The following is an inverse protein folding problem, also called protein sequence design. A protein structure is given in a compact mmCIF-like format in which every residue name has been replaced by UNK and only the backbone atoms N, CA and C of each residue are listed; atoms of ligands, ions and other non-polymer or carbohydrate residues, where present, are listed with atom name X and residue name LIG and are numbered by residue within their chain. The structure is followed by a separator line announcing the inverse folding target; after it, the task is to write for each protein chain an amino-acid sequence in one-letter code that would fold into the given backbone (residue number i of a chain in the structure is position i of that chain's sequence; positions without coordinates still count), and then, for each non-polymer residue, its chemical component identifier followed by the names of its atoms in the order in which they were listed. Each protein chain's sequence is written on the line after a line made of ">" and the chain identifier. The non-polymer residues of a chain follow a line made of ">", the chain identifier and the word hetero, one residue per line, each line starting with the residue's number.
data_IF_214065442790
#
_entry.id   IF_214065442790
#
_cell.length_a   1.000
_cell.length_b   1.000
_cell.length_c   1.000
_cell.angle_alpha   90.00
_cell.angle_beta   90.00
_cell.angle_gamma   90.00
#
_symmetry.space_group_name_H-M   'P 1'
#
loop_
_entity.id
_entity.type
_entity.pdbx_description
1 polymer ?
#
# COMPACT_ATOMS: atom_id res chain seq x y z
N UNK A 1 22.76 -6.76 14.05
CA UNK A 1 22.53 -5.30 13.70
C UNK A 1 22.05 -4.26 13.90
N UNK A 2 21.67 -3.31 14.45
CA UNK A 2 21.04 -2.12 15.49
C UNK A 2 20.54 -2.20 14.53
N UNK A 3 19.26 -1.86 13.99
CA UNK A 3 18.71 -0.74 12.86
C UNK A 3 17.78 0.11 13.66
N UNK A 4 18.53 0.91 14.80
CA UNK A 4 17.33 1.74 16.13
C UNK A 4 17.72 3.19 15.90
N UNK A 5 19.06 3.33 14.96
CA UNK A 5 19.90 4.75 14.44
C UNK A 5 18.93 5.51 13.60
N UNK A 6 18.09 5.24 13.06
CA UNK A 6 17.21 6.13 11.75
C UNK A 6 15.94 7.15 11.74
N UNK A 7 15.89 7.75 13.59
CA UNK A 7 14.65 8.78 12.96
C UNK A 7 15.77 9.59 14.23
N UNK A 8 16.00 10.89 14.15
CA UNK A 8 16.18 12.18 14.80
C UNK A 8 15.45 13.16 13.93
N UNK A 9 13.89 13.51 13.63
CA UNK A 9 13.47 14.38 13.71
C UNK A 9 13.54 15.71 14.29
N UNK A 10 14.47 16.69 13.62
CA UNK A 10 14.53 18.36 14.42
C UNK A 10 12.38 18.85 14.09
N UNK A 11 12.73 19.27 14.97
CA UNK A 11 11.00 19.98 15.47
C UNK A 11 11.13 21.43 14.60
N UNK A 12 10.80 21.64 13.60
CA UNK A 12 10.58 23.00 12.76
C UNK A 12 9.39 23.92 13.40
N UNK A 13 9.42 24.95 14.14
CA UNK A 13 8.18 25.62 14.41
C UNK A 13 7.68 26.88 13.55
N UNK A 14 6.32 26.73 12.96
CA UNK A 14 5.81 27.57 12.13
C UNK A 14 5.09 28.14 12.58
N UNK A 15 5.33 30.19 12.50
CA UNK A 15 4.76 30.90 12.73
C UNK A 15 2.99 31.00 11.62
N UNK A 16 1.97 31.36 12.62
CA UNK A 16 0.79 31.19 11.77
C UNK A 16 0.53 33.09 11.74
N UNK A 17 0.83 33.38 10.28
CA UNK A 17 -0.36 34.88 9.98
C UNK A 17 -1.14 34.59 9.73
N UNK A 18 -2.24 35.07 10.50
CA UNK A 18 -3.96 35.56 9.66
C UNK A 18 -3.55 37.00 9.39
N UNK A 19 -4.54 36.81 7.64
CA UNK A 19 -5.01 38.08 7.16
C UNK A 19 -6.38 38.05 6.42
N UNK A 20 -7.63 38.35 6.80
CA UNK A 20 -8.36 38.53 6.74
C UNK A 20 -8.86 39.63 5.73
N UNK A 21 -9.38 39.27 4.48
CA UNK A 21 -10.22 40.35 3.42
C UNK A 21 -11.25 39.72 3.11
N UNK A 22 -12.37 40.50 3.44
CA UNK A 22 -13.67 40.54 3.33
C UNK A 22 -14.50 41.37 1.82
N UNK A 23 -15.66 40.81 1.29
CA UNK A 23 -16.62 41.03 0.25
C UNK A 23 -16.70 40.98 -1.01
N UNK A 24 -17.69 40.11 -1.81
CA UNK A 24 -18.02 40.83 -2.96
C UNK A 24 -19.05 39.40 -3.75
N UNK A 25 -20.60 39.58 -3.42
CA UNK A 25 -21.29 38.53 -3.84
C UNK A 25 -21.55 38.78 -5.68
N UNK A 26 -21.69 37.57 -6.12
CA UNK A 26 -22.79 37.51 -6.90
C UNK A 26 -23.76 36.26 -7.25
N UNK A 27 -24.56 36.47 -6.75
CA UNK A 27 -25.44 34.86 -7.14
C UNK A 27 -25.36 34.47 -9.03
N UNK A 28 -25.37 33.15 -9.02
CA UNK A 28 -25.56 33.24 -10.12
C UNK A 28 -26.18 31.08 -10.16
N UNK A 29 -27.36 31.22 -9.82
CA UNK A 29 -28.09 29.71 -9.90
C UNK A 29 -28.41 29.13 -11.05
N UNK A 30 -26.98 28.16 -11.12
CA UNK A 30 -27.15 27.18 -11.88
C UNK A 30 -27.38 25.69 -11.21
N UNK A 31 -28.77 25.50 -12.01
CA UNK A 31 -29.58 23.96 -11.97
C UNK A 31 -28.45 23.21 -12.30
N UNK A 32 -27.98 22.05 -11.44
CA UNK A 32 -26.76 20.54 -11.96
C UNK A 32 -27.73 20.12 -12.28
N UNK A 33 -28.61 19.89 -13.49
CA UNK A 33 -29.11 18.55 -14.11
C UNK A 33 -28.29 17.58 -13.44
N UNK A 34 -28.57 16.56 -12.79
CA UNK A 34 -27.68 15.37 -12.82
C UNK A 34 -28.21 14.48 -13.75
N UNK A 35 -26.97 14.18 -14.33
CA UNK A 35 -26.84 13.38 -15.24
C UNK A 35 -26.02 12.13 -14.83
N UNK A 36 -26.62 11.03 -14.08
CA UNK A 36 -25.97 9.44 -14.07
C UNK A 36 -24.64 9.56 -14.90
N UNK A 37 -23.69 9.69 -14.38
CA UNK A 37 -22.52 9.85 -14.72
C UNK A 37 -21.68 8.27 -14.78
N UNK A 38 -21.93 7.82 -16.24
CA UNK A 38 -20.74 6.33 -16.77
C UNK A 38 -19.55 6.72 -15.35
N UNK A 39 -18.23 5.84 -15.21
CA UNK A 39 -17.83 5.71 -14.27
C UNK A 39 -16.74 7.13 -15.35
N UNK A 40 -16.14 7.80 -14.91
CA UNK A 40 -15.28 8.55 -15.50
C UNK A 40 -14.12 7.82 -16.06
N UNK A 41 -13.60 7.55 -16.84
CA UNK A 41 -12.65 6.60 -17.95
C UNK A 41 -11.31 7.46 -17.08
N UNK A 42 -9.98 7.23 -17.24
CA UNK A 42 -8.92 8.02 -16.69
C UNK A 42 -8.79 8.52 -18.17
N UNK A 43 -7.87 9.75 -18.35
CA UNK A 43 -7.69 10.55 -19.21
C UNK A 43 -7.12 9.99 -20.44
N UNK A 44 -7.11 9.83 -21.90
CA UNK A 44 -6.72 9.15 -22.72
C UNK A 44 -5.29 9.51 -22.76
N UNK A 45 -4.38 8.93 -22.73
CA UNK A 45 -2.83 8.99 -22.82
C UNK A 45 -1.93 7.93 -23.63
N UNK A 46 -0.68 7.82 -24.16
CA UNK A 46 -0.14 6.93 -25.15
C UNK A 46 0.92 6.46 -24.23
N UNK A 47 0.77 5.53 -24.44
CA UNK A 47 2.33 4.63 -22.87
C UNK A 47 3.61 5.07 -24.30
N UNK A 48 4.85 5.00 -24.19
CA UNK A 48 5.67 5.47 -24.77
C UNK A 48 5.84 3.88 -25.44
N UNK A 49 6.09 4.62 -26.55
CA UNK A 49 6.89 3.76 -27.64
C UNK A 49 8.45 3.00 -27.91
N UNK A 50 8.92 3.64 -26.99
CA UNK A 50 10.31 3.16 -27.30
C UNK A 50 11.10 3.79 -25.72
N UNK A 51 12.27 3.64 -25.11
CA UNK A 51 12.87 4.45 -24.48
C UNK A 51 14.03 4.88 -25.10
N UNK A 52 14.66 6.34 -24.82
CA UNK A 52 15.87 6.68 -24.89
C UNK A 52 17.49 6.44 -24.09
N UNK A 53 18.00 7.98 -24.85
CA UNK A 53 18.92 8.31 -23.25
C UNK A 53 18.22 8.87 -22.06
N UNK A 54 18.77 8.63 -20.70
CA UNK A 54 18.18 9.38 -19.61
C UNK A 54 18.82 10.70 -19.75
N UNK A 55 17.53 11.68 -19.63
CA UNK A 55 17.69 12.70 -19.42
C UNK A 55 18.59 13.36 -18.23
N UNK A 56 19.45 12.41 -17.27
CA UNK A 56 20.62 12.67 -16.48
C UNK A 56 19.72 13.03 -15.23
N UNK A 57 18.79 12.69 -15.02
CA UNK A 57 18.16 13.42 -13.67
C UNK A 57 16.82 12.20 -13.08
N UNK A 58 16.52 11.73 -11.88
CA UNK A 58 15.06 11.23 -11.91
C UNK A 58 14.39 11.79 -10.36
N UNK A 59 13.27 12.26 -10.23
CA UNK A 59 12.73 12.91 -8.91
C UNK A 59 11.56 11.94 -8.48
N UNK A 60 11.21 10.95 -7.74
CA UNK A 60 10.91 9.94 -7.59
C UNK A 60 10.07 10.61 -5.64
N UNK A 61 8.89 9.65 -5.85
CA UNK A 61 8.38 9.70 -4.42
C UNK A 61 8.26 8.03 -3.99
N UNK A 62 9.00 7.70 -2.94
CA UNK A 62 8.60 6.23 -2.46
C UNK A 62 8.54 6.03 -0.86
N UNK A 63 8.10 4.93 -0.72
CA UNK A 63 8.34 4.41 0.70
C UNK A 63 9.70 4.36 1.38
N UNK A 64 9.89 4.22 2.71
CA UNK A 64 11.10 4.40 3.33
C UNK A 64 11.94 3.20 2.97
N UNK A 65 12.99 2.52 2.57
CA UNK A 65 13.87 1.77 2.17
C UNK A 65 13.71 1.28 0.89
N UNK A 66 13.24 1.71 -0.39
CA UNK A 66 12.69 1.18 -1.78
C UNK A 66 14.15 1.91 -2.70
N UNK A 67 14.33 2.90 -1.87
CA UNK A 67 15.18 3.58 -2.91
C UNK A 67 16.76 4.29 -2.05
N UNK A 68 17.33 3.02 -1.42
CA UNK A 68 18.72 3.02 -0.55
C UNK A 68 19.98 3.22 -1.43
N UNK A 69 21.07 4.84 -1.10
CA UNK A 69 22.07 4.85 -1.75
C UNK A 69 23.35 4.36 -0.56
N UNK A 70 22.96 3.83 0.14
CA UNK A 70 24.22 3.07 1.48
C UNK A 70 24.42 4.86 2.31
N UNK A 71 23.36 5.61 2.71
CA UNK A 71 23.52 6.75 3.25
C UNK A 71 22.96 5.86 4.27
N UNK A 72 21.58 5.48 4.55
CA UNK A 72 21.52 4.74 5.93
C UNK A 72 22.48 3.36 6.07
N UNK A 73 22.89 2.30 5.28
CA UNK A 73 23.63 1.59 5.49
C UNK A 73 24.59 1.39 4.57
N UNK A 74 25.95 1.53 4.78
CA UNK A 74 27.16 1.86 3.72
C UNK A 74 26.97 0.34 2.93
N UNK A 75 26.15 -0.80 3.45
CA UNK A 75 26.36 -2.40 2.65
C UNK A 75 25.12 -2.28 1.76
N UNK A 76 24.02 -1.26 1.93
CA UNK A 76 22.68 -1.47 1.53
C UNK A 76 22.87 -0.12 0.28
N UNK A 77 23.18 -0.37 -1.41
CA UNK A 77 23.31 0.28 -1.88
C UNK A 77 22.46 -0.04 -3.13
N UNK A 78 21.42 0.49 -3.79
CA UNK A 78 21.21 -0.05 -5.01
C UNK A 78 20.74 1.44 -6.20
N UNK A 79 21.27 2.15 -5.88
CA UNK A 79 20.75 3.27 -5.99
C UNK A 79 22.14 4.07 -7.14
N UNK A 80 23.03 4.25 -5.86
CA UNK A 80 24.44 4.64 -6.29
C UNK A 80 25.16 3.84 -8.23
N UNK A 81 24.99 2.31 -8.13
CA UNK A 81 24.89 2.01 -9.16
C UNK A 81 23.68 1.95 -10.32
N UNK A 82 23.28 2.00 -10.08
CA UNK A 82 21.95 2.39 -10.94
C UNK A 82 22.64 4.14 -11.80
N UNK A 83 22.87 4.84 -10.87
CA UNK A 83 23.28 6.39 -11.25
C UNK A 83 24.54 6.43 -12.17
N UNK A 84 25.19 5.24 -11.86
CA UNK A 84 26.70 5.19 -12.72
C UNK A 84 26.45 4.21 -13.85
N UNK A 85 25.24 3.78 -13.89
CA UNK A 85 24.90 2.56 -15.43
C UNK A 85 24.27 3.64 -16.14
N UNK A 86 23.59 4.33 -15.77
CA UNK A 86 22.34 4.76 -16.19
C UNK A 86 22.91 6.99 -16.81
N UNK A 87 23.50 7.53 -15.97
CA UNK A 87 23.73 8.43 -16.06
C UNK A 87 22.75 9.19 -15.45
N UNK A 88 21.44 8.76 -14.37
CA UNK A 88 20.36 9.42 -13.82
C UNK A 88 20.98 9.57 -12.34
N UNK A 89 20.26 11.03 -12.29
CA UNK A 89 20.91 10.74 -10.64
C UNK A 89 19.51 10.88 -10.25
N UNK A 90 19.36 10.29 -9.27
CA UNK A 90 18.56 9.99 -7.96
C UNK A 90 18.10 11.11 -7.44
N UNK A 91 16.99 11.34 -6.92
CA UNK A 91 16.38 12.42 -5.91
C UNK A 91 15.01 11.59 -5.25
N UNK A 92 15.28 11.14 -4.47
CA UNK A 92 13.84 10.24 -3.53
C UNK A 92 12.98 11.44 -2.33
N UNK A 93 11.84 11.59 -2.68
CA UNK A 93 11.19 12.17 -1.52
C UNK A 93 10.09 10.98 -0.95
N UNK A 94 10.33 10.47 -0.01
CA UNK A 94 9.89 9.93 1.03
C UNK A 94 8.48 9.99 1.30
N UNK A 95 7.68 9.53 0.94
CA UNK A 95 5.89 9.54 0.98
C UNK A 95 5.91 8.38 2.43
N UNK A 96 5.06 8.74 3.58
CA UNK A 96 4.89 8.33 4.39
C UNK A 96 3.25 7.48 4.61
N UNK A 97 2.60 7.38 3.73
CA UNK A 97 1.09 7.17 3.67
C UNK A 97 1.00 7.46 2.15
N UNK A 98 0.08 6.51 1.68
CA UNK A 98 -1.10 6.45 0.38
C UNK A 98 -1.32 7.65 -0.40
N UNK A 99 -1.97 8.49 0.74
CA UNK A 99 -2.74 9.73 0.68
C UNK A 99 -1.00 10.95 0.17
N UNK A 100 -0.37 11.16 1.46
CA UNK A 100 0.41 11.91 1.08
C UNK A 100 1.26 11.72 -0.39
N UNK A 101 1.66 10.56 -0.57
CA UNK A 101 2.08 10.09 -2.67
C UNK A 101 1.05 10.76 -3.20
N UNK A 102 0.28 10.84 -3.12
CA UNK A 102 -1.16 11.29 -4.36
C UNK A 102 -1.29 12.89 -3.97
N UNK A 103 -1.31 12.86 -2.77
CA UNK A 103 -0.91 14.92 -2.71
C UNK A 103 0.57 15.09 -3.46
N UNK A 104 1.27 14.62 -3.35
CA UNK A 104 2.80 14.88 -3.73
C UNK A 104 2.53 14.36 -5.45
N UNK A 105 2.13 13.42 -5.95
CA UNK A 105 2.22 13.71 -7.17
C UNK A 105 1.14 14.59 -8.07
N UNK A 106 0.18 15.30 -7.49
CA UNK A 106 -0.52 16.35 -7.47
C UNK A 106 0.47 17.43 -8.01
N UNK A 107 1.10 17.96 -7.79
CA UNK A 107 2.07 18.56 -7.57
C UNK A 107 3.00 18.95 -9.02
N UNK A 108 2.82 17.51 -10.27
CA UNK A 108 3.69 17.63 -10.86
C UNK A 108 5.29 17.86 -11.00
N UNK A 109 5.95 17.42 -9.82
CA UNK A 109 7.15 17.62 -9.68
C UNK A 109 8.25 16.73 -9.65
N UNK A 110 7.31 15.44 -9.72
CA UNK A 110 7.88 14.26 -9.86
C UNK A 110 7.76 13.07 -10.90
N UNK A 111 8.93 12.42 -11.57
CA UNK A 111 8.93 11.70 -12.40
C UNK A 111 7.85 10.13 -12.46
N UNK A 112 8.02 9.90 -10.98
CA UNK A 112 7.69 8.85 -10.53
C UNK A 112 7.02 8.40 -8.93
N UNK A 113 6.05 7.52 -8.82
CA UNK A 113 5.68 7.13 -7.49
C UNK A 113 5.74 5.52 -7.24
N UNK A 114 6.20 4.99 -5.94
CA UNK A 114 6.16 3.66 -5.88
C UNK A 114 4.52 3.51 -4.87
N UNK A 115 3.38 3.26 -5.24
CA UNK A 115 1.91 3.67 -4.85
C UNK A 115 1.43 2.15 -4.26
N UNK A 116 0.80 1.96 -3.29
CA UNK A 116 -0.02 0.62 -3.25
C UNK A 116 -1.33 0.58 -3.93
N UNK A 117 -1.91 -0.60 -4.00
CA UNK A 117 -3.32 -0.42 -4.78
C UNK A 117 -3.95 0.82 -3.99
N UNK A 118 -4.14 0.74 -2.98
CA UNK A 118 -5.47 2.09 -2.30
C UNK A 118 -5.19 3.18 -2.87
N UNK A 119 -4.18 3.40 -3.50
CA UNK A 119 -3.78 5.01 -4.47
C UNK A 119 -3.76 4.51 -5.75
N UNK A 120 -3.57 3.81 -6.40
CA UNK A 120 -3.10 3.67 -7.96
C UNK A 120 -4.47 3.73 -8.74
N UNK A 121 -5.49 3.80 -8.73
CA UNK A 121 -6.47 4.01 -9.01
C UNK A 121 -7.26 5.35 -8.98
N UNK A 122 -6.71 5.96 -7.69
CA UNK A 122 -6.99 7.37 -7.50
C UNK A 122 -6.12 8.33 -8.66
N UNK A 123 -4.66 7.69 -8.75
CA UNK A 123 -3.90 8.29 -9.98
C UNK A 123 -3.91 8.26 -10.77
N UNK A 124 -4.53 7.01 -11.36
CA UNK A 124 -5.05 7.00 -13.19
C UNK A 124 -6.00 7.89 -13.05
N UNK A 125 -7.26 7.53 -12.18
CA UNK A 125 -8.63 8.25 -12.55
C UNK A 125 -8.03 9.83 -12.23
N UNK A 126 -7.24 10.35 -11.80
CA UNK A 126 -6.89 11.70 -11.89
C UNK A 126 -6.17 12.29 -12.64
N UNK A 127 -5.64 11.24 -13.71
CA UNK A 127 -4.69 11.77 -14.74
C UNK A 127 -3.16 12.29 -14.39
N UNK A 128 -3.07 12.14 -12.78
CA UNK A 128 -1.39 12.03 -12.62
C UNK A 128 -0.57 11.38 -12.96
N UNK A 129 -0.76 9.96 -13.48
CA UNK A 129 0.01 9.03 -13.81
C UNK A 129 -0.16 8.62 -15.50
N UNK A 130 0.86 8.34 -16.21
CA UNK A 130 0.51 7.57 -17.56
C UNK A 130 0.77 6.26 -17.88
N UNK A 131 -0.04 5.55 -18.57
CA UNK A 131 -0.20 4.44 -18.91
C UNK A 131 1.79 3.97 -19.18
N UNK A 132 2.47 2.66 -18.87
CA UNK A 132 3.28 1.93 -18.69
C UNK A 132 3.40 1.05 -20.01
N UNK A 133 4.12 0.97 -20.84
CA UNK A 133 4.58 -0.12 -22.20
C UNK A 133 5.52 -1.14 -21.20
N UNK A 134 4.25 -2.19 -20.52
CA UNK A 134 5.78 -3.38 -20.30
C UNK A 134 6.60 -3.99 -21.12
N UNK A 135 6.74 -3.73 -22.30
CA UNK A 135 7.35 -4.33 -23.32
C UNK A 135 9.11 -3.74 -23.40
N UNK A 136 8.62 -2.40 -22.69
CA UNK A 136 9.96 -1.36 -22.63
C UNK A 136 10.71 -1.57 -21.05
N UNK A 137 10.03 -2.85 -20.57
CA UNK A 137 10.38 -2.77 -19.21
C UNK A 137 10.65 -4.56 -19.20
N UNK A 138 12.10 -4.63 -19.70
CA UNK A 138 12.77 -6.28 -20.13
C UNK A 138 12.25 -7.41 -19.13
N UNK A 139 12.46 -6.75 -17.49
CA UNK A 139 12.37 -7.52 -16.33
C UNK A 139 10.88 -7.86 -15.91
N UNK A 140 10.23 -6.85 -16.70
CA UNK A 140 8.36 -7.45 -16.26
C UNK A 140 8.25 -8.68 -16.68
N UNK A 141 9.11 -9.17 -17.56
CA UNK A 141 8.54 -10.88 -18.09
C UNK A 141 8.65 -12.10 -17.11
N UNK A 142 9.98 -11.71 -16.18
CA UNK A 142 10.05 -12.37 -14.60
C UNK A 142 9.03 -12.03 -13.57
N UNK A 143 8.26 -10.98 -14.04
CA UNK A 143 7.50 -10.68 -12.95
C UNK A 143 6.44 -11.63 -12.63
N UNK A 144 5.84 -12.00 -11.16
CA UNK A 144 5.17 -13.32 -10.95
C UNK A 144 3.78 -13.23 -11.65
N UNK A 145 2.74 -14.14 -12.00
CA UNK A 145 1.41 -13.92 -13.24
C UNK A 145 0.77 -13.21 -12.30
N UNK A 146 0.73 -13.38 -10.58
CA UNK A 146 -0.27 -13.24 -10.35
C UNK A 146 -0.33 -11.91 -9.61
N UNK A 147 0.77 -10.69 -10.24
CA UNK A 147 0.50 -9.64 -9.92
C UNK A 147 0.57 -8.99 -11.08
N UNK A 148 0.55 -9.32 -12.38
CA UNK A 148 0.81 -8.78 -13.65
C UNK A 148 -1.25 -8.47 -14.08
N UNK A 149 -0.97 -7.26 -14.62
CA UNK A 149 -2.75 -6.67 -15.31
C UNK A 149 -3.66 -6.71 -13.92
N UNK A 150 -3.59 -6.43 -12.96
CA UNK A 150 -4.51 -6.59 -12.14
C UNK A 150 -5.17 -5.06 -12.08
N UNK A 151 -6.33 -5.27 -11.31
CA UNK A 151 -7.18 -4.28 -11.12
C UNK A 151 -6.73 -3.08 -10.64
N UNK A 152 -6.00 -3.10 -10.02
CA UNK A 152 -5.21 -1.81 -8.66
C UNK A 152 -4.33 -1.09 -9.83
N UNK A 153 -4.04 -1.74 -10.86
CA UNK A 153 -3.10 -0.87 -11.50
C UNK A 153 -3.03 -1.10 -12.96
N UNK A 154 -4.08 -1.34 -13.60
CA UNK A 154 -4.17 -1.60 -15.13
C UNK A 154 -5.76 -1.11 -15.38
N UNK A 155 -6.12 -0.40 -15.96
CA UNK A 155 -7.76 0.16 -16.49
C UNK A 155 -7.71 0.18 -18.35
N UNK A 156 -8.81 -0.63 -18.26
CA UNK A 156 -9.10 -0.79 -19.70
C UNK A 156 -8.33 -1.32 -20.66
N UNK A 157 -7.19 -2.17 -19.94
CA UNK A 157 -6.61 -3.11 -20.45
C UNK A 157 -5.02 -2.65 -21.22
N UNK A 158 -5.10 -1.15 -20.20
CA UNK A 158 -3.66 -0.36 -20.18
C UNK A 158 -3.13 -0.36 -18.87
N UNK A 159 -1.69 -1.05 -18.77
CA UNK A 159 -0.74 -0.74 -17.68
C UNK A 159 -0.78 0.68 -17.15
N UNK A 160 -0.27 0.75 -15.48
CA UNK A 160 0.12 2.10 -15.49
C UNK A 160 0.95 1.82 -14.09
N UNK A 161 1.56 0.64 -13.77
CA UNK A 161 2.71 0.66 -12.60
C UNK A 161 3.18 -1.01 -12.99
N UNK A 162 4.69 -1.06 -12.56
CA UNK A 162 5.04 -1.78 -12.67
C UNK A 162 5.29 -2.58 -11.32
N UNK A 163 4.77 -3.61 -10.58
CA UNK A 163 4.83 -4.47 -9.46
C UNK A 163 6.35 -4.39 -8.97
N UNK A 164 6.96 -4.06 -7.78
CA UNK A 164 7.70 -5.13 -7.53
C UNK A 164 8.47 -5.35 -5.94
N UNK A 165 7.00 -5.64 -5.52
CA UNK A 165 7.14 -6.06 -3.97
C UNK A 165 5.32 -6.67 -3.50
N UNK A 166 5.39 -7.72 -2.60
CA UNK A 166 4.22 -7.23 -2.36
C UNK A 166 3.79 -8.09 -0.75
N UNK A 167 2.80 -7.91 -0.37
CA UNK A 167 3.10 -8.78 1.43
C UNK A 167 1.29 -8.72 1.52
N UNK A 168 0.95 -10.13 2.53
CA UNK A 168 -0.10 -10.05 3.69
C UNK A 168 -0.11 -9.13 4.56
N UNK A 169 -1.42 -8.65 4.70
CA UNK A 169 -1.82 -8.28 6.23
C UNK A 169 -1.92 -9.42 7.23
N UNK A 170 -0.94 -9.82 8.01
CA UNK A 170 -1.33 -11.06 8.64
C UNK A 170 -1.74 -10.67 10.25
N UNK A 171 -2.89 -11.95 10.21
CA UNK A 171 -2.81 -11.47 12.26
C UNK A 171 -1.41 -12.03 12.99
N UNK A 172 -0.91 -10.68 13.45
CA UNK A 172 0.12 -11.83 14.34
C UNK A 172 -0.19 -11.30 15.86
N UNK A 173 0.05 -12.54 16.34
CA UNK A 173 0.07 -12.66 18.17
C UNK A 173 1.52 -12.72 18.88
N UNK A 174 1.80 -12.06 20.14
CA UNK A 174 2.61 -12.76 21.27
C UNK A 174 1.89 -14.25 21.58
N UNK A 175 3.30 -14.95 21.47
CA UNK A 175 2.47 -16.84 21.53
C UNK A 175 3.02 -16.70 23.21
N UNK A 176 3.49 -15.80 23.91
CA UNK A 176 3.52 -16.02 25.53
C UNK A 176 2.04 -15.10 25.88
N UNK A 177 0.80 -14.53 25.37
CA UNK A 177 0.02 -13.70 26.10
C UNK A 177 -0.82 -14.43 25.30
N UNK A 178 -1.28 -15.01 24.08
CA UNK A 178 -2.13 -15.32 23.43
C UNK A 178 -2.13 -16.86 23.07
N UNK A 179 -3.43 -17.60 24.02
CA UNK A 179 -3.36 -18.84 23.53
C UNK A 179 -4.95 -19.35 23.70
N UNK A 180 -5.25 -20.13 22.90
CA UNK A 180 -4.83 -21.14 22.00
C UNK A 180 -4.43 -20.23 21.05
N UNK A 181 -3.36 -20.78 20.19
CA UNK A 181 -3.10 -19.65 18.57
C UNK A 181 -4.73 -19.16 17.37
N UNK A 182 -4.87 -17.58 17.24
CA UNK A 182 -5.83 -17.45 16.75
C UNK A 182 -6.04 -18.31 15.08
N UNK A 183 -6.10 -18.76 14.99
CA UNK A 183 -6.88 -18.82 13.54
C UNK A 183 -7.50 -18.26 12.65
N UNK A 184 -8.61 -17.23 12.93
CA UNK A 184 -9.44 -16.31 12.44
C UNK A 184 -9.62 -14.79 12.96
N UNK A 185 -10.17 -13.86 12.18
CA UNK A 185 -10.22 -12.42 12.23
C UNK A 185 -11.19 -11.83 13.33
N UNK A 186 -12.19 -13.22 13.98
CA UNK A 186 -12.58 -13.49 15.30
C UNK A 186 -11.81 -12.84 16.34
N UNK A 187 -10.98 -12.90 16.32
CA UNK A 187 -10.17 -12.98 17.50
C UNK A 187 -10.06 -11.12 17.37
N UNK A 188 -9.88 -10.74 16.70
CA UNK A 188 -9.88 -9.08 16.33
C UNK A 188 -11.35 -8.15 16.27
N UNK A 189 -12.19 -9.01 15.76
CA UNK A 189 -13.49 -8.15 15.37
C UNK A 189 -14.33 -8.51 16.67
N UNK A 190 -14.13 -9.76 17.35
CA UNK A 190 -15.29 -9.90 17.89
C UNK A 190 -15.80 -9.42 19.42
N UNK A 191 -17.14 -8.76 19.77
CA UNK A 191 -17.25 -7.92 21.04
C UNK A 191 -17.07 -8.36 21.97
N UNK A 192 -17.22 -9.63 22.17
CA UNK A 192 -16.12 -10.58 23.08
C UNK A 192 -14.60 -10.81 22.91
N UNK A 193 -13.77 -10.59 22.46
CA UNK A 193 -12.85 -10.73 22.37
C UNK A 193 -11.94 -10.50 23.92
N UNK A 194 -11.30 -11.28 24.08
CA UNK A 194 -10.96 -11.21 26.05
C UNK A 194 -9.15 -10.59 25.82
N UNK A 195 -9.06 -9.93 24.48
CA UNK A 195 -8.21 -9.01 24.72
C UNK A 195 -8.28 -7.53 24.43
N UNK A 196 -9.40 -6.87 25.42
CA UNK A 196 -10.29 -5.59 24.66
C UNK A 196 -8.54 -5.02 25.57
N UNK A 197 -8.77 -3.48 24.59
CA UNK A 197 -7.15 -2.52 24.84
C UNK A 197 -6.08 -3.39 24.21
N UNK A 198 -5.96 -4.29 23.60
CA UNK A 198 -4.73 -5.18 23.20
C UNK A 198 -4.67 -5.51 22.01
N UNK A 199 -5.31 -5.12 21.10
CA UNK A 199 -5.33 -5.22 19.73
C UNK A 199 -4.87 -4.01 18.95
N UNK A 200 -4.16 -4.69 18.11
CA UNK A 200 -3.47 -3.75 17.01
C UNK A 200 -4.14 -3.51 15.43
N UNK A 201 -4.28 -2.50 14.93
CA UNK A 201 -5.08 -2.04 13.84
C UNK A 201 -4.06 -1.11 12.74
N UNK A 202 -4.71 -1.81 11.60
CA UNK A 202 -3.93 -0.59 10.47
C UNK A 202 -4.57 0.98 10.57
N UNK A 203 -4.21 2.04 10.82
CA UNK A 203 -4.55 3.24 10.89
C UNK A 203 -4.64 4.03 9.13
N UNK A 204 -5.78 3.16 8.32
CA UNK A 204 -5.48 3.86 7.12
C UNK A 204 -7.15 3.72 6.82
N UNK A 205 -7.75 4.38 6.07
CA UNK A 205 -9.05 4.35 5.49
C UNK A 205 -9.34 2.50 5.05
N UNK A 206 -7.89 1.97 4.46
CA UNK A 206 -8.62 0.72 4.06
C UNK A 206 -8.35 -0.29 4.39
N UNK A 207 -8.31 -0.55 6.08
CA UNK A 207 -8.66 -1.24 6.88
C UNK A 207 -9.93 -1.69 6.64
N UNK A 208 -11.09 -0.81 6.38
CA UNK A 208 -12.25 -0.95 6.35
C UNK A 208 -12.22 -2.91 5.72
N UNK A 209 -11.79 -2.66 4.57
CA UNK A 209 -11.68 -4.23 3.82
C UNK A 209 -11.16 -5.33 4.63
N UNK A 210 -10.62 -5.23 5.51
CA UNK A 210 -10.43 -6.15 6.89
C UNK A 210 -11.62 -6.32 6.86
N UNK A 211 -12.34 -5.46 7.53
CA UNK A 211 -13.81 -6.13 8.60
C UNK A 211 -14.63 -6.46 7.42
N UNK A 212 -14.46 -5.87 6.50
CA UNK A 212 -15.46 -6.06 4.98
C UNK A 212 -15.21 -7.91 4.44
N UNK A 213 -14.10 -7.91 4.56
CA UNK A 213 -13.62 -9.37 3.94
C UNK A 213 -13.94 -10.34 5.37
N UNK A 214 -13.69 -10.18 6.79
CA UNK A 214 -14.07 -10.86 7.96
C UNK A 214 -15.81 -10.68 7.57
N UNK A 215 -16.56 -10.02 7.31
CA UNK A 215 -17.94 -10.14 7.20
C UNK A 215 -18.57 -10.98 5.83
N UNK A 216 -17.40 -10.82 4.74
CA UNK A 216 -18.03 -11.83 3.65
C UNK A 216 -17.84 -13.38 4.26
N UNK A 217 -17.18 -13.77 5.19
CA UNK A 217 -16.72 -14.88 5.70
C UNK A 217 -18.26 -15.32 6.91
N UNK A 218 -18.42 -14.30 7.79
CA UNK A 218 -19.43 -14.43 8.87
C UNK A 218 -20.71 -14.01 8.26
N UNK A 219 -20.77 -13.36 7.49
CA UNK A 219 -22.31 -12.61 7.15
C UNK A 219 -22.50 -13.05 5.91
N UNK A 220 -22.70 -14.50 5.34
CA UNK A 220 -23.17 -14.41 3.99
C UNK A 220 -24.13 -13.95 3.48
N UNK A 221 -25.56 -13.72 3.73
CA UNK A 221 -26.55 -12.73 3.98
C UNK A 221 -26.19 -11.06 3.18
N UNK A 222 -25.10 -10.56 3.04
CA UNK A 222 -24.69 -9.87 3.52
C UNK A 222 -24.25 -9.49 1.67
N UNK A 223 -23.69 -10.68 1.31
CA UNK A 223 -23.53 -10.73 -0.05
C UNK A 223 -22.24 -10.62 -0.68
N UNK A 224 -21.12 -9.96 0.16
CA UNK A 224 -19.69 -9.57 -0.21
C UNK A 224 -18.91 -10.06 -1.03
N UNK A 225 -18.76 -9.85 -1.92
CA UNK A 225 -18.40 -10.13 -3.02
C UNK A 225 -16.33 -9.74 -3.18
N UNK A 226 -16.08 -8.55 -3.52
CA UNK A 226 -14.85 -7.66 -3.19
C UNK A 226 -15.16 -7.18 -2.00
N UNK A 227 -14.07 -7.05 -0.76
CA UNK A 227 -13.65 -6.17 0.38
C UNK A 227 -13.69 -4.70 -0.19
N UNK A 228 -13.80 -4.13 -1.10
CA UNK A 228 -13.69 -3.12 -1.49
C UNK A 228 -14.43 -2.42 -2.38
N UNK A 229 -15.42 -2.99 -2.70
CA UNK A 229 -16.85 -2.72 -3.73
C UNK A 229 -18.07 -3.04 -2.93
N UNK A 230 -18.11 -1.74 -1.89
CA UNK A 230 -19.09 -2.04 -0.92
C UNK A 230 -20.05 -1.27 -0.75
N UNK A 231 -21.68 -1.45 -1.33
CA UNK A 231 -22.75 -0.63 -1.44
C UNK A 231 -23.07 -0.47 -0.35
N UNK A 232 -23.94 0.64 0.01
CA UNK A 232 -24.57 1.35 1.17
C UNK A 232 -25.06 0.17 2.22
N UNK A 233 -25.52 -0.54 1.95
CA UNK A 233 -25.50 -1.98 3.24
C UNK A 233 -24.69 -2.24 3.53
N UNK A 234 -23.38 -3.42 3.04
CA UNK A 234 -22.03 -3.14 2.87
C UNK A 234 -21.82 -2.66 3.61
N UNK A 235 -21.38 -1.25 3.68
CA UNK A 235 -20.54 -0.38 3.65
C UNK A 235 -20.76 -0.51 4.76
N UNK A 236 -22.08 0.15 5.73
CA UNK A 236 -22.93 0.43 7.18
C UNK A 236 -22.28 -0.86 7.48
N UNK A 237 -22.89 -1.91 7.97
CA UNK A 237 -22.64 -2.99 8.23
C UNK A 237 -20.50 -3.02 8.41
N UNK A 238 -20.59 -2.96 7.63
CA UNK A 238 -18.33 -2.77 7.97
C UNK A 238 -18.45 -1.56 8.84
N UNK A 239 -18.72 -0.67 8.55
CA UNK A 239 -18.44 0.54 9.34
C UNK A 239 -19.40 0.10 11.00
N UNK A 240 -20.12 -0.12 11.30
CA UNK A 240 -20.46 -0.87 12.57
C UNK A 240 -19.63 -1.49 12.96
N UNK A 241 -18.99 -3.17 12.22
CA UNK A 241 -18.20 -3.69 13.05
C UNK A 241 -17.09 -2.75 13.36
N UNK A 242 -16.60 -2.27 12.44
CA UNK A 242 -15.04 -1.13 13.34
C UNK A 242 -15.65 -0.04 14.59
N UNK A 243 -16.49 0.28 14.34
CA UNK A 243 -16.87 1.40 15.93
C UNK A 243 -17.52 0.21 16.69
N UNK A 244 -17.91 -0.96 16.43
CA UNK A 244 -18.00 -2.07 17.59
C UNK A 244 -16.15 -2.49 18.15
N UNK A 245 -15.33 -2.55 17.03
CA UNK A 245 -13.65 -2.72 17.14
C UNK A 245 -13.38 -1.82 17.68
N UNK A 246 -13.54 -0.28 17.95
CA UNK A 246 -13.31 0.71 18.78
C UNK A 246 -12.78 0.72 19.95
N UNK A 247 -13.67 -0.35 20.58
CA UNK A 247 -13.62 -0.28 22.04
C UNK A 247 -12.44 -1.61 22.82
N UNK A 248 -12.41 -2.39 21.07
CA UNK A 248 -11.09 -3.56 21.32
C UNK A 248 -9.58 -3.18 21.28
N UNK A 249 -9.47 -2.18 20.26
CA UNK A 249 -8.48 -1.36 20.11
C UNK A 249 -7.26 -0.45 20.90
N UNK A 250 -6.55 -1.29 21.04
CA UNK A 250 -5.10 -0.60 22.17
C UNK A 250 -4.39 1.06 21.31
N UNK A 251 -4.21 0.35 19.80
CA UNK A 251 -3.14 1.09 19.13
C UNK A 251 -3.58 1.05 17.45
N UNK A 252 -3.79 2.22 16.98
CA UNK A 252 -4.01 2.34 15.70
C UNK A 252 -2.83 2.75 15.05
N UNK A 253 -1.92 2.03 14.00
CA UNK A 253 -0.86 2.65 13.51
C UNK A 253 -0.57 2.59 11.90
N UNK A 254 0.16 3.67 12.07
CA UNK A 254 0.76 3.80 10.22
C UNK A 254 1.95 3.88 9.93
N UNK A 255 2.74 3.87 11.34
CA UNK A 255 4.28 3.62 11.58
C UNK A 255 4.58 2.26 12.20
N UNK A 256 5.32 0.94 11.41
CA UNK A 256 5.56 -0.43 11.47
C UNK A 256 6.48 -0.11 12.51
N UNK A 257 7.25 0.82 12.59
CA UNK A 257 8.14 0.98 13.91
C UNK A 257 7.35 0.63 14.99
N UNK A 258 6.00 1.48 15.55
CA UNK A 258 5.00 1.65 16.70
C UNK A 258 4.68 0.50 17.01
N UNK A 259 4.20 0.07 15.72
CA UNK A 259 3.53 -1.17 16.20
C UNK A 259 4.33 -2.62 16.59
N UNK A 260 5.67 -2.50 16.06
CA UNK A 260 6.80 -3.16 16.51
C UNK A 260 7.13 -2.99 18.01
N UNK A 261 7.09 -1.82 18.53
CA UNK A 261 7.14 -1.46 19.88
C UNK A 261 5.84 -2.11 21.23
N UNK A 262 5.14 -1.95 20.11
CA UNK A 262 3.82 -2.28 21.34
C UNK A 262 3.71 -3.67 21.18
N UNK A 263 4.14 -4.22 19.96
CA UNK A 263 4.36 -6.25 20.36
C UNK A 263 5.26 -6.30 21.21
N UNK A 264 6.70 -5.35 21.13
CA UNK A 264 7.54 -6.15 22.20
C UNK A 264 7.42 -5.30 23.60
N UNK A 265 6.88 -4.44 23.69
CA UNK A 265 6.47 -3.73 25.30
C UNK A 265 5.13 -4.86 26.06
N UNK A 266 4.58 -4.97 25.22
CA UNK A 266 3.08 -6.10 25.39
C UNK A 266 1.94 -4.57 25.66
N UNK A 267 2.18 -3.66 25.03
CA UNK A 267 0.97 -2.43 25.14
C UNK A 267 -0.34 -3.44 24.06
N UNK A 268 0.22 -3.66 23.17
CA UNK A 268 -0.92 -4.62 22.24
C UNK A 268 -0.21 -6.29 22.09
N UNK A 269 -1.07 -6.85 21.72
CA UNK A 269 -0.89 -8.79 22.07
C UNK A 269 -1.05 -9.13 20.60
N UNK A 270 -2.19 -8.94 19.94
CA UNK A 270 -2.52 -8.88 18.62
C UNK A 270 -3.23 -8.23 17.86
N UNK A 271 -3.77 -8.30 16.66
CA UNK A 271 -3.94 -7.78 15.45
C UNK A 271 -3.26 -7.79 14.28
N UNK A 272 -3.91 -6.81 13.47
CA UNK A 272 -3.19 -6.67 12.03
C UNK A 272 -1.71 -6.44 11.95
N UNK A 273 -0.89 -7.27 11.13
CA UNK A 273 0.47 -6.78 10.91
C UNK A 273 0.81 -6.89 9.65
N UNK A 274 2.44 -6.49 9.77
CA UNK A 274 2.91 -6.92 8.05
C UNK A 274 4.11 -8.33 8.72
N UNK A 275 4.18 -8.98 7.71
CA UNK A 275 5.45 -10.03 8.22
C UNK A 275 6.66 -9.28 8.63
N UNK A 276 7.16 -8.44 8.07
CA UNK A 276 8.40 -7.82 8.77
C UNK A 276 7.98 -7.19 9.82
N UNK A 277 6.92 -6.89 10.76
CA UNK A 277 7.00 -6.56 12.15
C UNK A 277 7.22 -7.93 12.68
N UNK A 278 6.66 -8.75 12.30
CA UNK A 278 7.35 -9.82 13.12
C UNK A 278 8.40 -10.75 12.84
N UNK A 279 9.01 -10.19 12.21
CA UNK A 279 10.53 -11.03 11.95
C UNK A 279 11.50 -9.51 12.97
N UNK A 280 11.15 -8.44 13.04
CA UNK A 280 11.86 -7.63 13.48
C UNK A 280 11.42 -7.68 15.37
N UNK A 281 10.08 -7.50 15.84
CA UNK A 281 10.26 -8.50 17.20
C UNK A 281 10.64 -9.48 17.49
N UNK A 282 10.71 -10.51 16.44
CA UNK A 282 11.39 -11.97 16.74
C UNK A 282 13.25 -12.15 16.88
N UNK A 283 13.81 -10.58 16.05
CA UNK A 283 14.95 -10.67 16.03
C UNK A 283 15.57 -9.81 16.75
N UNK A 284 14.80 -9.03 17.09
CA UNK A 284 15.25 -7.41 18.13
C UNK A 284 14.71 -7.55 19.70
N UNK A 285 14.06 -8.39 20.27
CA UNK A 285 13.56 -8.39 21.59
C UNK A 285 13.34 -9.78 21.96
N UNK A 286 12.81 -10.08 23.37
CA UNK A 286 12.46 -11.16 24.36
C UNK A 286 11.26 -11.47 23.80
N UNK A 287 10.06 -10.58 23.23
CA UNK A 287 9.10 -11.12 22.94
C UNK A 287 9.06 -12.06 21.85
N UNK A 288 8.08 -12.94 21.85
CA UNK A 288 8.67 -13.46 20.40
C UNK A 288 6.56 -13.54 20.05
N UNK A 289 6.50 -13.50 18.56
CA UNK A 289 5.49 -13.26 17.87
C UNK A 289 5.67 -14.33 16.67
N UNK A 290 4.08 -14.72 16.32
CA UNK A 290 3.94 -15.72 15.32
C UNK A 290 2.46 -15.12 14.41
N UNK A 291 2.58 -15.95 13.38
CA UNK A 291 1.31 -14.95 12.31
C UNK A 291 0.69 -16.15 11.72
N UNK A 292 -0.47 -15.21 10.92
CA UNK A 292 -0.70 -16.55 9.85
C UNK A 292 -2.01 -15.67 9.25
N UNK A 293 -2.15 -16.34 8.06
CA UNK A 293 -3.52 -15.99 7.03
C UNK A 293 -4.43 -16.53 7.68
N UNK A 294 -5.32 -15.90 8.28
CA UNK A 294 -6.54 -16.41 8.70
C UNK A 294 -7.66 -17.18 7.98
N UNK A 295 -8.11 -18.20 8.36
CA UNK A 295 -9.30 -19.04 7.35
C UNK A 295 -10.23 -18.23 6.66
N UNK A 296 -10.34 -17.15 6.95
CA UNK A 296 -11.04 -16.45 5.84
C UNK A 296 -10.02 -15.40 4.70
N UNK A 297 -8.87 -15.61 5.06
CA UNK A 297 -8.17 -15.15 3.99
C UNK A 297 -7.54 -13.54 4.86
N UNK A 298 -7.05 -12.70 4.10
CA UNK A 298 -6.73 -11.54 4.15
C UNK A 298 -6.68 -10.46 3.36
N UNK A 299 -6.79 -9.57 3.59
CA UNK A 299 -6.09 -7.96 2.75
C UNK A 299 -4.49 -8.21 2.88
N UNK A 300 -4.15 -7.72 1.28
CA UNK A 300 -2.71 -7.74 1.26
C UNK A 300 -2.58 -6.28 0.36
N UNK A 301 -0.91 -6.44 -0.25
CA UNK A 301 -0.70 -4.94 -0.98
C UNK A 301 0.19 -5.22 -1.94
N UNK A 302 0.19 -4.78 -2.96
CA UNK A 302 1.34 -4.80 -3.99
C UNK A 302 1.53 -3.38 -4.60
N UNK A 303 3.03 -3.41 -4.00
CA UNK A 303 3.82 -1.43 -4.66
C UNK A 303 4.28 -1.76 -5.74
N UNK A 304 3.84 -0.91 -6.56
CA UNK A 304 3.66 -0.89 -7.82
C UNK A 304 4.74 0.78 -8.17
N UNK A 305 5.72 0.63 -9.17
CA UNK A 305 6.45 2.44 -9.92
C UNK A 305 5.34 2.78 -11.13
N UNK A 306 5.03 3.22 -10.65
CA UNK A 306 4.12 4.73 -11.80
C UNK A 306 5.13 5.48 -12.35
N UNK A 307 4.84 5.73 -13.94
CA UNK A 307 5.40 7.06 -14.07
C UNK A 307 4.16 8.11 -14.06
N UNK A 308 4.52 9.51 -13.82
CA UNK A 308 3.75 10.71 -13.85
C UNK A 308 3.68 11.47 -15.23
N UNK A 309 2.18 11.50 -15.78
CA UNK A 309 2.11 12.41 -16.25
C UNK A 309 2.65 13.40 -17.24
N UNK A 310 3.17 13.73 -15.80
CA UNK A 310 4.07 15.20 -16.21
C UNK A 310 5.71 15.13 -16.25
N UNK A 311 5.87 13.73 -16.19
CA UNK A 311 7.33 13.39 -15.84
C UNK A 311 8.34 14.42 -16.85
N UNK A 312 9.54 14.77 -16.32
CA UNK A 312 10.57 15.51 -17.11
C UNK A 312 11.35 14.35 -17.49
N UNK A 313 11.50 13.42 -16.89
CA UNK A 313 12.65 12.53 -16.83
C UNK A 313 12.07 10.98 -17.74
N UNK A 314 11.26 11.02 -18.48
CA UNK A 314 10.85 9.51 -18.79
C UNK A 314 11.49 8.84 -18.96
N UNK A 315 12.82 8.61 -19.95
CA UNK A 315 13.39 7.32 -20.04
C UNK A 315 14.12 7.00 -18.54
N UNK A 316 14.68 8.20 -17.65
CA UNK A 316 15.23 7.93 -16.94
C UNK A 316 14.49 6.89 -15.93
N UNK A 317 12.59 7.15 -15.74
CA UNK A 317 11.97 6.60 -14.86
C UNK A 317 11.38 5.14 -15.71
N UNK A 318 11.25 4.62 -16.79
CA UNK A 318 11.62 3.49 -17.53
C UNK A 318 12.61 2.84 -16.95
N UNK A 319 13.85 3.10 -17.08
CA UNK A 319 15.00 2.36 -16.62
C UNK A 319 14.79 2.39 -15.09
N UNK A 320 14.57 3.28 -14.41
CA UNK A 320 14.38 2.76 -13.09
C UNK A 320 13.06 1.63 -12.85
N UNK A 321 12.07 1.55 -13.41
CA UNK A 321 11.29 0.11 -13.41
C UNK A 321 12.03 -0.93 -13.77
N UNK A 322 12.67 -1.11 -14.83
CA UNK A 322 13.57 -2.30 -14.71
C UNK A 322 14.18 -2.54 -14.26
N UNK A 323 15.45 -0.90 -13.74
CA UNK A 323 16.46 -1.45 -12.57
C UNK A 323 15.85 -2.21 -11.22
N UNK A 324 15.03 -1.90 -10.89
CA UNK A 324 14.58 -1.97 -9.33
C UNK A 324 13.71 -3.66 -9.34
N UNK A 325 13.35 -3.96 -10.59
CA UNK A 325 12.81 -5.46 -10.65
C UNK A 325 13.70 -6.71 -11.12
N UNK A 326 14.92 -5.76 -11.64
CA UNK A 326 15.94 -7.02 -12.33
C UNK A 326 16.54 -7.75 -10.73
N UNK A 327 16.99 -9.09 -11.37
CA UNK A 327 16.59 -10.00 -10.14
C UNK A 327 17.41 -9.85 -8.49
N UNK A 328 18.35 -9.27 -9.07
CA UNK A 328 19.68 -8.98 -7.82
C UNK A 328 18.97 -7.52 -6.85
N UNK A 329 18.74 -6.73 -7.43
CA UNK A 329 18.24 -5.87 -7.08
C UNK A 329 17.43 -5.92 -6.13
N UNK A 330 15.80 -6.29 -6.80
CA UNK A 330 14.59 -6.65 -6.51
C UNK A 330 14.70 -7.77 -5.01
N UNK A 331 15.55 -8.62 -5.13
CA UNK A 331 16.50 -9.59 -4.09
C UNK A 331 16.62 -8.39 -2.70
N UNK A 332 17.55 -7.44 -2.99
CA UNK A 332 18.22 -7.01 -2.05
C UNK A 332 17.22 -5.72 -1.42
N UNK A 333 16.13 -5.04 -2.24
CA UNK A 333 14.78 -4.11 -1.60
C UNK A 333 13.93 -5.26 -1.04
N UNK A 334 13.27 -6.44 -1.13
CA UNK A 334 12.73 -7.04 -0.77
C UNK A 334 13.58 -7.85 0.88
N UNK A 335 14.33 -7.97 0.78
CA UNK A 335 15.40 -8.04 2.07
C UNK A 335 15.79 -6.95 3.14
N UNK A 336 15.74 -5.72 2.53
CA UNK A 336 16.08 -4.71 3.16
C UNK A 336 14.44 -4.24 3.39
N UNK A 337 13.79 -3.99 3.09
CA UNK A 337 12.23 -3.77 3.54
C UNK A 337 11.44 -4.31 4.32
N UNK A 338 11.53 -5.72 3.88
CA UNK A 338 10.91 -7.04 4.21
C UNK A 338 9.48 -7.11 3.99
N UNK A 339 9.28 -8.03 2.33
CA UNK A 339 8.69 -7.81 1.55
C UNK A 339 8.99 -8.85 0.60
N UNK A 340 7.59 -9.69 0.24
CA UNK A 340 7.89 -10.65 -0.95
C UNK A 340 8.73 -9.85 -2.21
N UNK A 341 9.41 -9.95 -2.84
CA UNK A 341 9.81 -9.65 -4.22
C UNK A 341 9.04 -10.45 -5.22
N UNK A 342 8.46 -9.01 -6.18
CA UNK A 342 7.90 -9.67 -7.64
C UNK A 342 8.34 -10.69 -8.39
N UNK A 343 9.89 -10.13 -8.75
CA UNK A 343 10.39 -10.80 -10.02
C UNK A 343 10.62 -12.06 -9.31
N UNK A 344 10.26 -13.65 -10.01
CA UNK A 344 10.44 -14.54 -9.69
C UNK A 344 11.82 -15.40 -9.52
N UNK A 345 12.63 -14.66 -10.39
CA UNK A 345 14.42 -15.03 -9.91
C UNK A 345 14.71 -14.39 -9.26
N UNK A 346 14.02 -13.52 -8.66
CA UNK A 346 15.06 -12.70 -7.12
C UNK A 346 15.41 -13.55 -6.10
N UNK A 347 14.49 -14.66 -5.88
CA UNK A 347 14.50 -15.87 -4.49
C UNK A 347 16.16 -16.59 -4.53
N UNK A 348 16.72 -16.42 -6.39
CA UNK A 348 18.15 -17.15 -6.20
C UNK A 348 18.85 -16.30 -5.58
N UNK A 349 18.78 -14.63 -5.73
CA UNK A 349 19.80 -13.73 -5.57
C UNK A 349 19.64 -13.44 -3.97
N UNK A 350 18.81 -14.00 -3.41
CA UNK A 350 18.45 -13.49 -1.67
C UNK A 350 19.67 -13.84 -0.83
N UNK A 351 20.40 -12.92 -0.18
CA UNK A 351 21.64 -13.31 0.96
C UNK A 351 20.93 -14.34 2.32
N UNK A 352 19.55 -13.89 2.19
CA UNK A 352 19.04 -14.97 3.31
C UNK A 352 17.99 -15.92 2.40
N UNK A 353 18.67 -17.40 2.19
CA UNK A 353 18.02 -18.51 2.03
C UNK A 353 16.84 -18.63 1.97
N UNK A 354 16.00 -18.29 3.30
CA UNK A 354 14.87 -18.25 3.71
C UNK A 354 13.70 -17.36 3.46
N UNK A 355 14.29 -16.04 2.84
CA UNK A 355 13.75 -14.81 2.61
C UNK A 355 12.28 -15.51 1.66
N UNK A 356 12.12 -16.40 0.68
CA UNK A 356 11.08 -16.18 -0.39
C UNK A 356 10.85 -17.25 0.61
N UNK A 357 10.80 -18.30 1.52
CA UNK A 357 10.19 -18.99 1.94
C UNK A 357 9.01 -17.94 3.45
N UNK A 358 9.72 -17.44 3.84
CA UNK A 358 9.70 -16.73 5.25
C UNK A 358 8.15 -15.45 4.20
N UNK A 359 8.29 -14.95 3.21
CA UNK A 359 7.48 -13.91 2.64
C UNK A 359 6.66 -14.64 1.44
N UNK A 360 6.63 -16.08 1.55
CA UNK A 360 5.28 -16.81 0.50
C UNK A 360 6.22 -16.57 -0.80
N UNK A 361 6.93 -16.06 -1.58
CA UNK A 361 7.01 -15.24 -2.93
C UNK A 361 6.58 -15.71 -3.75
N UNK A 362 6.67 -17.28 -3.73
CA UNK A 362 6.15 -18.15 -5.07
C UNK A 362 5.15 -18.95 -4.78
N UNK A 363 4.78 -18.59 -3.62
CA UNK A 363 3.33 -19.30 -2.84
C UNK A 363 1.85 -19.00 -3.81
N UNK A 364 1.92 -19.96 -4.81
CA UNK A 364 0.26 -18.96 -5.60
C UNK A 364 -0.50 -19.78 -4.61
N UNK A 365 -0.81 -20.63 -3.96
CA UNK A 365 -1.79 -21.04 -3.17
C UNK A 365 -2.08 -20.11 -1.90
N UNK A 366 -0.83 -19.21 -1.26
CA UNK A 366 -1.32 -18.27 -0.34
C UNK A 366 -1.60 -16.82 -0.99
N UNK A 367 -1.09 -16.43 -2.01
CA UNK A 367 -1.27 -15.15 -2.44
C UNK A 367 -2.86 -15.39 -3.26
N UNK A 368 -3.88 -16.91 -3.70
CA UNK A 368 -4.76 -16.52 -3.95
C UNK A 368 -5.81 -16.21 -2.33
N UNK A 369 -4.93 -16.16 -1.20
CA UNK A 369 -6.03 -16.13 -0.18
C UNK A 369 -6.22 -14.68 0.36
N UNK A 370 -5.08 -14.00 -0.54
CA UNK A 370 -5.33 -12.42 -0.02
C UNK A 370 -5.58 -11.49 -1.22
N UNK A 371 -6.41 -10.37 -0.85
CA UNK A 371 -7.16 -9.85 -1.69
C UNK A 371 -6.68 -8.18 -1.60
N UNK A 372 -5.88 -8.41 -2.54
CA UNK A 372 -4.59 -6.89 -2.76
C UNK A 372 -5.44 -5.87 -2.71
N UNK A 373 -4.90 -4.86 -1.85
CA UNK A 373 -5.35 -3.40 -2.03
C UNK A 373 -5.91 -2.93 -3.37
N UNK A 374 -6.96 -2.49 -3.72
CA UNK A 374 -7.70 -1.38 -4.64
C UNK A 374 -8.57 -0.45 -4.23
N UNK A 375 -7.89 0.64 -4.65
CA UNK A 375 -8.64 1.65 -4.50
C UNK A 375 -10.52 2.13 -4.76
N UNK A 376 -10.79 1.59 -3.20
CA UNK A 376 -12.78 1.93 -3.74
C UNK A 376 -13.29 3.32 -4.78
N UNK A 377 -14.05 2.64 -5.34
CA UNK A 377 -14.82 3.43 -6.65
C UNK A 377 -16.20 3.29 -6.55
N UNK A 378 -17.02 4.47 -6.96
CA UNK A 378 -18.08 4.48 -7.01
C UNK A 378 -19.22 2.96 -8.39
N UNK A 379 -18.11 2.66 -9.11
CA UNK A 379 -18.12 1.42 -9.91
C UNK A 379 -18.27 -0.07 -8.80
N UNK A 380 -19.31 -0.51 -8.89
CA UNK A 380 -18.88 -2.09 -8.15
C UNK A 380 -18.27 -2.84 -9.03
N UNK A 381 -18.29 -3.10 -10.46
CA UNK A 381 -17.38 -4.27 -11.23
C UNK A 381 -18.51 -5.05 -11.54
N UNK A 382 -20.12 -4.74 -10.76
CA UNK A 382 -21.25 -5.77 -11.05
C UNK A 382 -22.12 -4.99 -11.60
N UNK A 383 -23.55 -5.90 -11.76
CA UNK A 383 -24.96 -5.02 -11.89
C UNK A 383 -24.87 -4.06 -11.31
N UNK A 384 -25.04 -4.07 -9.59
CA UNK A 384 -24.92 -2.90 -9.00
C UNK A 384 -24.47 -1.65 -9.33
N UNK A 385 -23.79 -1.28 -10.49
CA UNK A 385 -23.47 -0.51 -11.19
C UNK A 385 -22.49 0.70 -10.19
N UNK A 386 -23.12 2.05 -10.05
CA UNK A 386 -22.26 3.17 -9.61
C UNK A 386 -22.55 3.31 -8.11
N UNK A 387 -23.44 2.51 -7.22
CA UNK A 387 -23.89 2.31 -5.86
C UNK A 387 -22.61 2.07 -4.77
N UNK A 388 -21.54 1.41 -5.12
CA UNK A 388 -20.22 1.28 -4.30
C UNK A 388 -19.84 2.61 -3.75
N UNK A 389 -19.34 2.33 -2.22
CA UNK A 389 -18.74 3.58 -1.70
C UNK A 389 -17.00 4.05 -2.01
N UNK A 390 -16.54 4.98 -2.73
CA UNK A 390 -15.61 5.35 -3.25
C UNK A 390 -14.91 5.59 -1.66
N UNK A 391 -13.55 5.71 -2.02
CA UNK A 391 -12.51 6.29 -1.40
C UNK A 391 -12.52 7.80 -0.62
N UNK A 392 -13.56 8.66 -0.60
CA UNK A 392 -14.10 9.78 -0.56
C UNK A 392 -14.70 9.58 0.66
N UNK A 393 -15.90 8.06 0.66
CA UNK A 393 -16.45 7.59 1.35
C UNK A 393 -16.15 6.95 2.42
N UNK A 394 -15.25 6.45 2.71
CA UNK A 394 -14.49 5.91 3.10
C UNK A 394 -13.25 6.46 4.03
N UNK A 395 -12.81 7.45 3.82
CA UNK A 395 -11.72 8.43 4.13
C UNK A 395 -12.68 8.87 5.31
N UNK A 396 -13.91 9.42 5.62
CA UNK A 396 -15.08 10.07 6.16
C UNK A 396 -15.48 9.33 6.96
N UNK A 397 -15.80 8.06 6.85
CA UNK A 397 -16.06 7.04 7.69
C UNK A 397 -14.80 6.62 8.50
N UNK A 398 -13.51 6.18 7.85
CA UNK A 398 -12.62 6.10 8.90
C UNK A 398 -12.02 7.38 9.95
N UNK A 399 -12.42 8.77 9.90
CA UNK A 399 -12.80 9.72 10.50
C UNK A 399 -13.69 9.29 11.47
N UNK A 400 -15.08 8.81 11.88
CA UNK A 400 -15.89 8.62 12.54
C UNK A 400 -15.43 7.43 13.17
N UNK A 401 -15.19 6.25 12.88
CA UNK A 401 -14.70 5.50 13.26
C UNK A 401 -13.52 5.51 14.38
N UNK A 402 -12.76 6.31 14.25
CA UNK A 402 -11.78 6.56 15.17
C UNK A 402 -12.29 8.07 16.45
N UNK A 403 -13.44 8.82 15.80
CA UNK A 403 -14.02 9.64 16.79
C UNK A 403 -14.17 8.55 18.24
#
# INVERSE_FOLDING_TARGET
>A
MDRRTMVRAAPVAAAVLLLAAACGGSDSTSSASGSGGAAAAPPSMAAASSVGTGEGQLNIIAWAGYAEDGSNDKTVDWVTPFEKQTGCQVNVKIGNTSDEMVTLMKTGQYDGVSASGDATLRLIYSGDVAPVNPDLVPNYASVAPFLKDRAWNSVNGQMYGIPHGWGANVLAWRTDKVSPPPDTWGSVFDANSPYKGKITAYDSPIYIADAALYLKATKPDLKITNPYELDDTQFQATVDLLKQQRALVGEYWSDYTKAVQALESGDTVLGTQWQVNVNLVNGGSKAKVDSVVPKEGSTGWSDTWMISSKAKHPNCMYKWMDWIISPKVNAQVAEWFGEAPAQTKACDQTADKSHCQTYHALDQAYADRISYWTTPTRNCGDDRGNTCKDYTAWTQAWTEIKS
#
